data_IF_759440408648
#
_entry.id   IF_759440408648
#
_cell.length_a   1.000
_cell.length_b   1.000
_cell.length_c   1.000
_cell.angle_alpha   90.00
_cell.angle_beta   90.00
_cell.angle_gamma   90.00
#
_symmetry.space_group_name_H-M   'P 1'
#
loop_
_entity.id
_entity.type
_entity.pdbx_description
1 polymer ?
#
# COMPACT_ATOMS: atom_id res chain seq x y z
N UNK A 1 4.78 -5.09 -55.83
CA UNK A 1 5.26 -4.78 -55.24
C UNK A 1 3.94 -4.76 -54.02
N UNK A 2 3.95 -6.42 -52.95
CA UNK A 2 2.74 -6.15 -51.49
C UNK A 2 4.05 -5.44 -51.04
N UNK A 3 3.44 -4.47 -50.00
CA UNK A 3 4.33 -3.38 -49.10
C UNK A 3 3.64 -4.70 -47.84
N UNK A 4 4.22 -5.59 -47.20
CA UNK A 4 4.37 -6.08 -45.84
C UNK A 4 3.77 -4.87 -44.80
N UNK A 5 2.33 -5.20 -44.12
CA UNK A 5 2.60 -4.49 -43.16
C UNK A 5 3.64 -4.81 -41.83
N UNK A 6 3.97 -3.82 -40.90
CA UNK A 6 5.14 -3.88 -39.87
C UNK A 6 4.02 -4.52 -38.95
N UNK A 7 5.15 -5.66 -38.51
CA UNK A 7 5.13 -6.86 -37.41
C UNK A 7 4.37 -6.07 -36.23
N UNK A 8 3.63 -6.96 -35.48
CA UNK A 8 2.96 -5.94 -34.09
C UNK A 8 3.70 -6.04 -33.51
N UNK A 9 3.78 -4.70 -32.98
CA UNK A 9 4.98 -4.69 -31.80
C UNK A 9 3.91 -5.04 -30.20
N UNK A 10 3.91 -6.65 -29.86
CA UNK A 10 3.67 -6.60 -28.64
C UNK A 10 4.64 -5.99 -27.33
N UNK A 11 3.92 -5.03 -26.47
CA UNK A 11 5.20 -5.04 -25.82
C UNK A 11 5.90 -6.20 -25.00
N UNK A 12 7.07 -6.00 -24.96
CA UNK A 12 8.18 -7.23 -24.31
C UNK A 12 7.29 -7.14 -22.94
N UNK A 13 7.07 -8.66 -22.88
CA UNK A 13 6.44 -8.85 -21.25
C UNK A 13 7.76 -8.56 -20.44
N UNK A 14 7.36 -8.03 -19.86
CA UNK A 14 8.68 -7.38 -18.65
C UNK A 14 9.05 -8.83 -18.34
N UNK A 15 10.82 -8.59 -17.93
CA UNK A 15 10.96 -9.75 -17.83
C UNK A 15 10.73 -10.26 -16.07
N UNK A 16 9.88 -9.06 -14.90
CA UNK A 16 9.21 -9.53 -13.93
C UNK A 16 7.96 -10.28 -14.52
N UNK A 17 7.34 -10.51 -15.73
CA UNK A 17 6.33 -11.35 -16.24
C UNK A 17 6.66 -12.47 -15.90
N UNK A 18 7.75 -12.68 -16.86
CA UNK A 18 8.52 -14.16 -17.20
C UNK A 18 8.72 -14.58 -15.96
N UNK A 19 9.41 -14.01 -14.77
CA UNK A 19 9.83 -14.65 -13.87
C UNK A 19 8.94 -15.52 -12.99
N UNK A 20 7.65 -14.35 -12.99
CA UNK A 20 6.55 -14.48 -12.18
C UNK A 20 5.56 -15.39 -12.56
N UNK A 21 5.79 -15.85 -13.96
CA UNK A 21 4.95 -17.02 -14.38
C UNK A 21 5.93 -18.28 -14.22
N UNK A 22 7.13 -18.02 -14.14
CA UNK A 22 7.70 -19.68 -13.77
C UNK A 22 7.50 -19.47 -12.46
N UNK A 23 7.29 -18.91 -11.56
CA UNK A 23 7.27 -19.12 -9.70
C UNK A 23 5.45 -19.30 -9.33
N UNK A 24 4.76 -18.82 -10.34
CA UNK A 24 3.56 -19.05 -9.97
C UNK A 24 2.30 -19.90 -10.76
N UNK A 25 2.95 -20.80 -11.86
CA UNK A 25 2.16 -21.47 -12.26
C UNK A 25 1.29 -20.83 -13.93
N UNK A 26 0.59 -21.73 -14.33
CA UNK A 26 0.02 -21.16 -15.31
C UNK A 26 -1.12 -19.81 -14.94
N UNK A 27 -1.17 -19.20 -15.67
CA UNK A 27 -2.00 -17.67 -15.58
C UNK A 27 -3.51 -17.91 -15.55
N UNK A 28 -4.12 -17.63 -14.72
CA UNK A 28 -5.87 -17.87 -14.50
C UNK A 28 -6.77 -17.38 -15.85
N UNK A 29 -7.86 -17.42 -16.41
CA UNK A 29 -8.48 -17.19 -17.26
C UNK A 29 -9.41 -16.39 -16.22
N UNK A 30 -10.28 -15.21 -17.11
CA UNK A 30 -10.85 -14.81 -16.68
C UNK A 30 -12.54 -14.81 -15.52
N UNK A 31 -12.47 -16.33 -16.60
CA UNK A 31 -14.13 -16.84 -15.23
C UNK A 31 -13.57 -17.90 -14.54
N UNK A 32 -12.60 -18.07 -13.95
CA UNK A 32 -11.73 -18.61 -13.04
C UNK A 32 -11.93 -17.32 -12.41
N UNK A 33 -11.10 -15.98 -12.38
CA UNK A 33 -10.59 -15.05 -11.67
C UNK A 33 -11.73 -14.69 -11.19
N UNK A 34 -12.77 -14.55 -11.84
CA UNK A 34 -14.36 -13.71 -11.66
C UNK A 34 -14.65 -14.67 -10.26
N UNK A 35 -14.62 -16.15 -10.69
CA UNK A 35 -14.84 -17.36 -9.74
C UNK A 35 -14.52 -17.41 -8.32
N UNK A 36 -13.03 -17.15 -8.28
CA UNK A 36 -12.44 -16.95 -7.11
C UNK A 36 -12.89 -15.42 -6.53
N UNK A 37 -13.05 -14.51 -6.75
CA UNK A 37 -14.17 -13.43 -6.56
C UNK A 37 -14.66 -13.86 -5.60
N UNK A 38 -15.68 -14.26 -6.19
CA UNK A 38 -17.17 -14.76 -5.70
C UNK A 38 -16.93 -15.45 -4.70
N UNK A 39 -16.27 -16.96 -4.78
CA UNK A 39 -15.78 -17.39 -3.57
C UNK A 39 -15.54 -17.27 -2.59
N UNK A 40 -14.61 -16.30 -2.83
CA UNK A 40 -14.02 -15.59 -1.57
C UNK A 40 -15.23 -14.98 -0.67
N UNK A 41 -15.74 -14.26 -0.93
CA UNK A 41 -17.17 -13.15 -0.45
C UNK A 41 -18.13 -14.31 0.22
N UNK A 42 -18.10 -15.23 -0.56
CA UNK A 42 -19.06 -15.94 0.44
C UNK A 42 -18.59 -17.02 1.99
N UNK A 43 -16.95 -17.69 1.21
CA UNK A 43 -16.24 -18.13 1.96
C UNK A 43 -16.33 -17.24 3.47
N UNK A 44 -16.11 -15.67 3.45
CA UNK A 44 -15.71 -14.97 4.53
C UNK A 44 -17.00 -14.42 5.14
N UNK A 45 -18.23 -14.65 4.18
CA UNK A 45 -19.19 -14.46 4.41
C UNK A 45 -19.90 -15.45 6.16
N UNK A 46 -19.23 -17.04 5.70
CA UNK A 46 -19.54 -18.27 6.00
C UNK A 46 -18.59 -18.29 7.39
N UNK A 47 -17.15 -17.87 7.62
CA UNK A 47 -16.94 -17.66 8.29
C UNK A 47 -16.90 -17.08 9.23
N UNK A 48 -17.17 -16.01 9.04
CA UNK A 48 -17.90 -15.38 10.12
C UNK A 48 -18.99 -15.41 10.71
N UNK A 49 -20.09 -15.66 9.90
CA UNK A 49 -21.09 -16.62 10.96
C UNK A 49 -20.68 -18.13 11.50
N UNK A 50 -19.59 -18.52 11.50
CA UNK A 50 -19.51 -19.80 12.00
C UNK A 50 -18.55 -19.22 13.33
N UNK A 51 -17.74 -18.45 12.56
CA UNK A 51 -16.81 -17.63 13.85
C UNK A 51 -17.57 -16.89 15.16
N UNK A 52 -18.69 -15.88 15.07
CA UNK A 52 -19.72 -15.86 15.77
C UNK A 52 -20.37 -16.85 16.22
N UNK A 53 -20.41 -18.11 15.92
CA UNK A 53 -20.92 -19.30 16.92
C UNK A 53 -20.09 -20.16 17.32
N UNK A 54 -18.82 -20.35 17.38
CA UNK A 54 -17.98 -20.76 17.75
C UNK A 54 -17.12 -20.19 18.87
N UNK A 55 -17.38 -19.31 19.12
CA UNK A 55 -16.88 -18.05 20.14
C UNK A 55 -17.75 -18.29 21.68
N UNK A 56 -19.03 -18.82 21.55
CA UNK A 56 -19.85 -19.44 22.53
C UNK A 56 -20.17 -20.60 22.50
N UNK A 57 -19.73 -21.64 21.47
CA UNK A 57 -20.28 -22.99 21.51
C UNK A 57 -19.36 -23.82 20.52
N UNK A 58 -18.05 -23.16 20.43
CA UNK A 58 -16.81 -24.01 19.63
C UNK A 58 -17.05 -25.62 19.92
N UNK A 59 -17.44 -26.66 20.68
CA UNK A 59 -17.47 -27.92 20.78
C UNK A 59 -19.06 -28.75 20.49
N UNK A 60 -19.87 -28.03 20.04
CA UNK A 60 -21.36 -27.81 19.28
C UNK A 60 -21.02 -29.01 18.15
N UNK A 61 -21.35 -29.87 17.97
CA UNK A 61 -21.81 -30.26 16.37
C UNK A 61 -21.98 -29.69 15.72
N UNK A 62 -21.69 -29.57 14.49
CA UNK A 62 -22.35 -28.97 13.32
C UNK A 62 -24.01 -29.50 12.76
N UNK A 63 -24.95 -28.55 12.39
CA UNK A 63 -25.71 -29.04 11.69
C UNK A 63 -25.76 -29.51 10.20
N UNK A 64 -26.67 -30.63 10.08
CA UNK A 64 -26.28 -31.37 9.08
C UNK A 64 -26.58 -29.87 7.36
N UNK A 65 -26.99 -29.28 7.72
CA UNK A 65 -27.31 -28.40 6.70
C UNK A 65 -26.00 -27.46 6.51
N UNK A 66 -25.18 -27.01 7.82
CA UNK A 66 -24.20 -26.56 8.05
C UNK A 66 -23.00 -27.20 7.16
N UNK A 67 -22.89 -28.43 7.75
CA UNK A 67 -22.15 -29.50 7.16
C UNK A 67 -22.16 -28.95 5.69
N UNK A 68 -22.93 -30.08 5.20
CA UNK A 68 -22.86 -29.84 3.61
C UNK A 68 -23.02 -28.82 2.82
N UNK A 69 -22.96 -27.05 3.43
CA UNK A 69 -22.75 -26.13 2.69
C UNK A 69 -21.14 -25.99 2.70
N UNK A 70 -20.37 -25.94 3.93
CA UNK A 70 -19.45 -25.58 3.86
C UNK A 70 -18.60 -26.97 3.12
N UNK A 71 -18.64 -28.06 3.15
CA UNK A 71 -18.17 -29.12 1.91
C UNK A 71 -18.42 -28.90 0.78
N UNK A 72 -19.68 -28.32 0.44
CA UNK A 72 -19.93 -27.62 -1.35
C UNK A 72 -18.81 -26.73 -1.14
N UNK A 73 -18.65 -25.64 -0.42
CA UNK A 73 -17.90 -24.64 -0.82
C UNK A 73 -16.37 -24.47 -0.68
N UNK A 74 -15.89 -25.67 0.21
CA UNK A 74 -14.36 -26.15 0.20
C UNK A 74 -14.04 -27.04 -1.44
N UNK A 75 -15.23 -27.76 -1.66
CA UNK A 75 -15.10 -28.62 -3.08
C UNK A 75 -14.52 -28.00 -4.16
N UNK A 76 -15.55 -26.49 -3.87
CA UNK A 76 -15.42 -25.57 -4.97
C UNK A 76 -14.28 -24.97 -5.27
N UNK A 77 -13.21 -24.50 -3.72
CA UNK A 77 -11.77 -24.36 -3.83
C UNK A 77 -11.38 -25.02 -4.40
N UNK A 78 -10.90 -26.36 -5.00
CA UNK A 78 -10.20 -27.39 -5.18
C UNK A 78 -9.58 -26.97 -6.48
N UNK A 79 -9.91 -25.87 -7.38
CA UNK A 79 -8.78 -25.78 -8.37
C UNK A 79 -8.04 -24.53 -7.67
N UNK A 80 -7.94 -24.09 -6.85
CA UNK A 80 -7.21 -22.89 -6.78
C UNK A 80 -6.09 -23.44 -5.58
N UNK A 81 -6.15 -24.57 -4.51
CA UNK A 81 -5.36 -25.57 -3.94
C UNK A 81 -3.75 -25.84 -4.29
N UNK A 82 -2.98 -26.12 -3.95
CA UNK A 82 -2.20 -26.85 -5.06
C UNK A 82 -2.54 -28.32 -4.51
N UNK A 83 -2.05 -28.92 -6.05
CA UNK A 83 -2.75 -30.18 -6.30
C UNK A 83 -2.49 -31.55 -5.57
N UNK A 84 -1.57 -31.66 -4.03
CA UNK A 84 -2.00 -32.40 -3.66
C UNK A 84 -2.14 -33.29 -2.19
N UNK A 85 -3.37 -32.31 -1.58
CA UNK A 85 -4.06 -32.28 -0.88
C UNK A 85 -5.39 -32.74 -1.03
N UNK A 86 -5.76 -34.20 -0.19
CA UNK A 86 -7.07 -34.39 -0.77
C UNK A 86 -8.25 -33.35 -0.23
N UNK A 87 -8.96 -33.65 -0.38
CA UNK A 87 -10.04 -32.11 0.26
C UNK A 87 -10.68 -32.92 1.39
N UNK A 88 -10.25 -31.58 2.64
CA UNK A 88 -10.64 -32.02 4.13
C UNK A 88 -11.69 -32.65 4.21
N UNK A 89 -12.32 -33.29 4.65
CA UNK A 89 -13.99 -33.69 5.39
C UNK A 89 -14.30 -32.15 6.29
N UNK A 90 -15.10 -31.74 6.14
CA UNK A 90 -15.59 -30.89 7.47
C UNK A 90 -15.44 -31.39 8.53
N UNK A 91 -14.49 -30.21 9.38
CA UNK A 91 -14.72 -31.06 11.05
C UNK A 91 -16.21 -30.71 11.66
N UNK A 92 -16.01 -31.75 12.11
CA UNK A 92 -17.00 -31.86 13.17
C UNK A 92 -18.08 -31.03 13.58
N UNK A 93 -17.21 -30.10 14.73
CA UNK A 93 -17.26 -29.60 15.79
C UNK A 93 -16.82 -27.67 14.86
N UNK A 94 -17.77 -26.79 15.37
CA UNK A 94 -17.66 -25.51 14.67
C UNK A 94 -16.58 -24.72 15.00
N UNK A 95 -15.87 -25.07 16.26
CA UNK A 95 -14.62 -24.83 16.23
C UNK A 95 -13.63 -24.99 15.42
N UNK A 96 -13.78 -26.81 15.29
CA UNK A 96 -12.78 -26.67 14.05
C UNK A 96 -13.01 -26.64 12.41
N UNK A 97 -14.19 -26.59 12.51
CA UNK A 97 -14.99 -25.78 10.99
C UNK A 97 -14.25 -23.85 11.13
N UNK A 98 -14.60 -23.35 11.69
CA UNK A 98 -14.15 -22.44 11.88
C UNK A 98 -12.52 -22.00 11.37
N UNK A 99 -11.67 -22.98 12.20
CA UNK A 99 -10.07 -23.13 11.66
C UNK A 99 -10.25 -23.49 10.34
N UNK A 100 -10.83 -24.44 9.67
CA UNK A 100 -10.60 -24.90 8.27
C UNK A 100 -11.17 -23.98 7.41
N UNK A 101 -12.27 -23.25 7.54
CA UNK A 101 -12.79 -22.24 6.79
C UNK A 101 -11.39 -21.39 6.78
N UNK A 102 -11.20 -21.00 7.83
CA UNK A 102 -9.66 -19.47 7.99
C UNK A 102 -8.49 -20.07 6.92
N UNK A 103 -8.47 -21.46 6.97
CA UNK A 103 -7.21 -21.99 6.08
C UNK A 103 -7.41 -22.26 5.05
N UNK A 104 -8.48 -22.54 4.46
CA UNK A 104 -9.11 -22.53 3.07
C UNK A 104 -9.35 -20.80 2.47
N UNK A 105 -9.86 -20.08 3.14
CA UNK A 105 -9.12 -18.60 3.00
C UNK A 105 -7.72 -18.03 2.74
N UNK A 106 -7.11 -18.64 3.76
CA UNK A 106 -5.67 -17.69 3.69
C UNK A 106 -5.24 -18.55 2.40
N UNK A 107 -5.48 -20.09 1.76
CA UNK A 107 -5.22 -20.47 0.68
C UNK A 107 -5.06 -19.74 -0.43
N UNK A 108 -7.06 -19.03 -0.72
CA UNK A 108 -7.49 -18.30 -1.81
C UNK A 108 -6.74 -17.03 -1.91
N UNK A 109 -6.32 -16.40 -0.46
CA UNK A 109 -5.53 -14.99 -0.70
C UNK A 109 -4.42 -15.28 -0.95
N UNK A 110 -3.72 -16.28 -0.48
CA UNK A 110 -1.84 -16.92 -1.51
C UNK A 110 -2.22 -16.91 -2.29
N UNK A 111 -3.33 -17.63 -3.16
CA UNK A 111 -3.27 -17.96 -4.99
C UNK A 111 -3.17 -16.60 -5.71
N UNK A 112 -3.84 -15.95 -4.91
CA UNK A 112 -4.60 -14.68 -5.51
C UNK A 112 -3.05 -13.69 -5.33
N UNK A 113 -2.46 -13.59 -4.29
CA UNK A 113 -0.94 -12.96 -3.65
C UNK A 113 -0.34 -13.31 -5.41
N UNK A 114 -0.12 -14.54 -5.90
CA UNK A 114 0.76 -15.33 -6.36
C UNK A 114 0.16 -15.08 -7.60
N UNK A 115 -0.92 -14.59 -8.34
CA UNK A 115 -1.66 -13.94 -9.14
C UNK A 115 -2.15 -12.72 -10.12
N UNK A 116 -1.84 -11.95 -8.63
CA UNK A 116 -1.95 -10.30 -8.90
C UNK A 116 -0.91 -9.59 -8.82
N UNK A 117 -1.23 -8.02 -9.46
CA UNK A 117 -0.15 -6.99 -9.35
C UNK A 117 -0.56 -5.71 -9.24
N UNK A 118 0.12 -4.68 -8.81
CA UNK A 118 -0.68 -3.51 -8.42
C UNK A 118 -0.50 -2.65 -9.67
N UNK A 119 -1.12 -2.07 -10.55
CA UNK A 119 -1.21 -1.44 -12.21
C UNK A 119 -1.38 0.14 -11.40
N UNK A 120 -0.03 0.75 -12.05
CA UNK A 120 0.10 2.03 -11.63
C UNK A 120 -0.60 3.31 -12.71
N UNK A 121 -0.95 2.52 -13.92
CA UNK A 121 -2.03 3.17 -14.41
C UNK A 121 -3.58 3.32 -13.84
N UNK A 122 -3.70 2.29 -13.70
CA UNK A 122 -5.02 2.17 -13.23
C UNK A 122 -5.61 2.19 -11.59
N UNK A 123 -4.55 2.29 -10.63
CA UNK A 123 -4.05 2.75 -9.25
C UNK A 123 -4.81 1.37 -8.65
N UNK A 124 -5.09 0.09 -9.01
CA UNK A 124 -5.21 -0.71 -8.21
C UNK A 124 -4.67 -2.25 -8.63
N UNK A 125 -5.18 -2.80 -8.03
CA UNK A 125 -4.83 -4.56 -7.78
C UNK A 125 -5.40 -5.27 -9.16
N UNK A 126 -4.60 -5.86 -10.03
CA UNK A 126 -5.02 -6.21 -11.39
C UNK A 126 -4.29 -8.04 -11.48
N UNK A 127 -5.54 -8.78 -11.94
CA UNK A 127 -4.96 -10.37 -11.89
C UNK A 127 -4.44 -10.41 -13.15
N UNK A 128 -3.01 -11.22 -13.55
CA UNK A 128 -2.52 -11.60 -14.33
C UNK A 128 -3.05 -12.68 -15.11
N UNK A 129 -3.74 -12.37 -16.72
CA UNK A 129 -4.53 -13.21 -16.49
C UNK A 129 -3.40 -13.92 -18.36
N UNK A 130 -4.35 -15.30 -18.66
CA UNK A 130 -3.25 -15.77 -19.77
C UNK A 130 -3.32 -14.97 -20.89
N UNK A 131 -4.63 -13.99 -21.04
CA UNK A 131 -4.82 -13.47 -22.43
C UNK A 131 -4.91 -11.96 -22.30
N UNK A 132 -4.14 -10.97 -20.67
CA UNK A 132 -4.46 -10.09 -20.80
C UNK A 132 -4.12 -9.61 -18.96
N UNK A 133 -4.87 -8.28 -18.87
CA UNK A 133 -5.28 -8.15 -17.27
C UNK A 133 -6.29 -7.89 -17.04
N UNK A 134 -6.90 -7.72 -16.14
CA UNK A 134 -8.21 -7.01 -15.29
C UNK A 134 -7.79 -6.72 -14.07
N UNK A 135 -8.82 -5.82 -13.60
CA UNK A 135 -8.72 -5.59 -11.83
C UNK A 135 -9.44 -6.53 -11.31
N UNK A 136 -8.37 -6.22 -9.69
CA UNK A 136 -9.42 -7.46 -8.81
C UNK A 136 -10.68 -6.20 -8.12
N UNK A 137 -11.77 -6.84 -8.33
CA UNK A 137 -12.96 -5.87 -8.25
C UNK A 137 -13.54 -5.75 -6.74
N UNK A 138 -12.89 -6.68 -6.20
CA UNK A 138 -13.20 -6.60 -4.25
C UNK A 138 -11.85 -5.52 -3.90
N UNK A 139 -10.71 -5.75 -4.76
CA UNK A 139 -9.71 -4.99 -4.40
C UNK A 139 -9.70 -3.45 -4.68
N UNK A 140 -10.83 -3.37 -5.86
CA UNK A 140 -10.62 -2.03 -6.57
C UNK A 140 -10.82 -0.97 -5.68
N UNK A 141 -9.94 0.06 -5.42
CA UNK A 141 -10.23 0.71 -4.61
C UNK A 141 -11.82 1.50 -5.35
N UNK A 142 -12.56 2.04 -4.31
CA UNK A 142 -14.06 2.28 -4.83
C UNK A 142 -13.31 4.03 -4.67
N UNK A 143 -12.98 4.77 -5.80
CA UNK A 143 -12.78 5.77 -5.30
C UNK A 143 -14.18 6.68 -4.65
N UNK A 144 -13.92 6.93 -3.45
CA UNK A 144 -14.67 7.37 -2.26
C UNK A 144 -14.20 9.03 -3.14
N UNK A 145 -13.91 9.08 -3.99
CA UNK A 145 -13.73 10.68 -4.07
C UNK A 145 -15.07 11.61 -4.44
N UNK A 146 -15.83 11.46 -3.33
CA UNK A 146 -16.95 11.60 -2.83
C UNK A 146 -16.69 13.07 -3.62
N UNK A 147 -16.74 14.01 -4.48
CA UNK A 147 -16.59 15.69 -5.19
C UNK A 147 -16.21 16.51 -4.09
N UNK A 148 -15.19 17.02 -4.23
CA UNK A 148 -14.46 17.61 -3.08
C UNK A 148 -15.23 19.06 -3.40
N UNK A 149 -16.01 18.90 -2.33
CA UNK A 149 -17.06 20.15 -2.50
C UNK A 149 -16.47 21.36 -2.41
N UNK A 150 -16.66 22.61 -2.74
CA UNK A 150 -16.24 24.05 -2.72
C UNK A 150 -15.45 23.90 -1.75
N UNK A 151 -15.76 23.99 -0.58
CA UNK A 151 -15.57 24.02 1.45
C UNK A 151 -14.22 23.05 1.47
N UNK A 152 -13.98 21.86 0.87
CA UNK A 152 -12.88 21.19 0.86
C UNK A 152 -11.57 21.62 0.14
N UNK A 153 -11.60 22.24 -0.97
CA UNK A 153 -10.98 22.92 -1.65
C UNK A 153 -10.49 23.80 -0.99
N UNK A 154 -11.22 24.58 -0.30
CA UNK A 154 -10.96 25.80 0.36
C UNK A 154 -9.77 25.84 1.94
N UNK A 155 -10.07 24.93 2.31
CA UNK A 155 -9.66 24.09 3.25
C UNK A 155 -7.89 23.99 2.97
N UNK A 156 -7.86 23.45 1.70
CA UNK A 156 -6.53 22.76 1.46
C UNK A 156 -6.28 23.76 1.17
N UNK A 157 -6.44 25.05 0.54
CA UNK A 157 -5.86 26.30 0.08
C UNK A 157 -5.41 26.84 1.13
N UNK A 158 -6.57 27.01 2.52
CA UNK A 158 -6.35 27.53 3.89
C UNK A 158 -4.69 26.64 4.75
N UNK A 159 -5.00 25.52 4.37
CA UNK A 159 -3.53 24.88 4.67
C UNK A 159 -2.38 25.17 4.33
N UNK A 160 -2.41 25.18 2.94
CA UNK A 160 -1.48 25.65 2.05
C UNK A 160 -0.78 27.21 2.67
N UNK A 161 -1.87 28.24 2.81
CA UNK A 161 -1.57 29.41 3.49
C UNK A 161 -0.63 29.82 4.72
N UNK A 162 -1.37 28.75 5.27
CA UNK A 162 -0.92 28.83 7.06
C UNK A 162 0.64 27.89 6.47
N UNK A 163 0.96 27.24 6.26
CA UNK A 163 2.63 26.43 5.90
C UNK A 163 3.12 27.23 5.57
N UNK A 164 2.89 28.12 4.51
CA UNK A 164 3.95 29.05 3.92
C UNK A 164 4.23 30.13 4.89
N UNK A 165 3.50 30.57 5.38
CA UNK A 165 3.17 32.00 6.61
C UNK A 165 3.99 31.48 7.41
N UNK A 166 3.91 30.26 8.19
CA UNK A 166 4.61 29.33 9.36
C UNK A 166 6.38 29.80 8.81
N UNK A 167 6.43 28.88 7.69
CA UNK A 167 8.04 28.97 7.41
C UNK A 167 8.82 30.50 7.17
N UNK A 168 7.63 31.28 6.61
CA UNK A 168 8.48 32.85 6.63
C UNK A 168 8.84 33.40 7.98
N UNK A 169 7.93 33.25 8.77
CA UNK A 169 8.63 33.46 10.30
C UNK A 169 9.43 32.54 10.73
N UNK A 170 9.20 31.49 10.52
CA UNK A 170 10.58 30.76 11.31
C UNK A 170 11.95 31.44 10.68
N UNK A 171 12.17 31.56 8.96
CA UNK A 171 13.12 32.15 8.64
C UNK A 171 13.50 33.69 9.22
N UNK A 172 12.47 34.40 9.01
CA UNK A 172 12.57 35.57 9.91
C UNK A 172 13.31 35.66 10.82
N UNK A 173 12.84 35.16 12.27
CA UNK A 173 13.08 34.94 13.23
C UNK A 173 14.62 34.20 13.51
N UNK A 174 14.88 33.22 11.98
CA UNK A 174 16.72 32.87 12.34
C UNK A 174 16.99 33.54 11.59
N UNK A 175 16.83 34.64 10.89
CA UNK A 175 17.62 35.48 10.16
C UNK A 175 18.17 36.86 11.18
N UNK A 176 16.84 37.50 12.02
CA UNK A 176 17.11 38.08 12.91
C UNK A 176 18.03 37.58 14.20
N UNK A 177 17.96 36.57 14.92
CA UNK A 177 18.98 35.71 15.44
C UNK A 177 20.53 35.63 14.73
N UNK A 178 20.61 35.04 13.55
CA UNK A 178 21.33 35.54 12.95
C UNK A 178 22.51 37.12 13.29
N UNK A 179 21.91 37.96 12.83
CA UNK A 179 22.36 39.66 12.96
C UNK A 179 22.16 39.39 14.45
N UNK A 180 21.40 39.02 15.23
CA UNK A 180 22.17 39.33 16.68
C UNK A 180 23.41 38.49 17.09
N UNK A 181 23.57 37.36 16.36
CA UNK A 181 24.48 36.92 16.67
C UNK A 181 26.23 37.08 16.01
N UNK A 182 25.78 37.95 15.05
CA UNK A 182 26.75 39.23 14.28
C UNK A 182 27.38 40.70 15.34
N UNK A 183 26.52 40.77 16.28
CA UNK A 183 26.54 42.07 17.03
C UNK A 183 27.15 41.51 18.35
N UNK A 184 27.72 40.29 18.79
CA UNK A 184 28.41 39.79 19.70
C UNK A 184 27.12 40.30 20.87
N UNK A 185 27.27 39.42 22.12
CA UNK A 185 27.19 40.17 23.37
C UNK A 185 27.43 41.56 23.76
N UNK A 186 27.00 42.36 24.24
CA UNK A 186 27.44 43.44 25.09
C UNK A 186 28.71 43.15 25.77
N UNK A 187 29.82 43.66 25.49
CA UNK A 187 30.93 43.38 26.10
C UNK A 187 31.01 44.14 27.67
N UNK A 188 30.83 43.24 28.73
CA UNK A 188 30.75 43.39 30.24
C UNK A 188 31.32 44.63 30.63
N UNK A 189 31.16 45.66 31.43
CA UNK A 189 31.58 47.13 31.44
C UNK A 189 33.31 46.86 32.30
N UNK A 190 33.50 45.63 32.15
CA UNK A 190 34.95 45.70 33.55
C UNK A 190 36.04 45.35 32.46
N UNK A 191 35.93 45.43 30.66
CA UNK A 191 37.15 45.08 29.87
C UNK A 191 37.55 46.89 29.42
N UNK A 192 37.50 47.82 30.04
CA UNK A 192 37.85 49.24 29.73
C UNK A 192 39.59 49.28 30.02
N UNK A 193 40.80 48.34 29.54
CA UNK A 193 41.79 49.46 29.55
C UNK A 193 42.17 50.33 28.85
N UNK A 194 42.64 51.25 29.76
CA UNK A 194 42.80 53.22 29.78
C UNK A 194 43.64 52.89 28.44
N UNK A 195 43.77 53.89 27.98
CA UNK A 195 44.47 54.84 26.52
C UNK A 195 45.84 54.44 27.05
N UNK A 196 46.96 54.22 26.00
CA UNK A 196 48.10 54.42 25.84
C UNK A 196 48.81 54.48 23.88
N UNK A 197 48.40 56.02 23.74
CA UNK A 197 49.60 56.66 23.01
C UNK A 197 50.30 55.92 21.82
N UNK A 198 49.45 56.84 20.39
CA UNK A 198 49.60 56.88 19.01
C UNK A 198 51.22 57.37 18.89
N UNK A 199 52.29 56.59 18.63
CA UNK A 199 53.49 57.24 18.59
C UNK A 199 53.97 56.07 17.46
N UNK A 200 54.54 56.71 16.52
CA UNK A 200 56.21 56.40 15.41
C UNK A 200 55.75 55.03 15.32
N UNK A 201 55.13 54.30 14.00
CA UNK A 201 55.62 53.44 13.19
C UNK A 201 56.41 54.49 11.78
N UNK A 202 57.37 54.58 11.98
CA UNK A 202 58.26 54.55 10.83
C UNK A 202 58.66 54.34 9.31
N UNK A 203 58.10 53.20 9.66
CA UNK A 203 57.29 52.09 8.26
C UNK A 203 56.75 52.45 7.27
N UNK A 204 55.96 53.68 7.09
CA UNK A 204 55.35 54.35 5.57
C UNK A 204 55.30 55.67 5.15
N UNK A 205 56.74 55.73 5.66
CA UNK A 205 57.32 56.96 4.64
C UNK A 205 58.13 56.56 3.31
N UNK A 206 58.12 55.45 2.87
CA UNK A 206 58.96 55.17 1.38
C UNK A 206 57.75 54.94 0.29
N UNK A 207 56.56 55.03 0.25
CA UNK A 207 56.05 54.73 -0.86
C UNK A 207 55.32 56.31 -1.44
N UNK A 208 56.24 57.37 -1.71
CA UNK A 208 56.10 58.28 -2.77
C UNK A 208 57.36 58.68 -3.17
#
# INVERSE_FOLDING_TARGET
>A
MFKNPPPDTHPARSAQEIRAARRNGQPPTLSLATRHEALVLRLAALHKDVSALATRRGRQDLSETVRVLAEGLIAECAPFRASRDRLPVAAPDLGGLCVQLGQVLAQLEHYERCHTFWSVGENCWCWRLAGGTAPVRRLKPQPTTAPVGPRGQDLRDKLGKMIVARRNQAYELGFAAGRAARIGPPVPPDCVEPDAIAENNPRLLSLD
#
